data_IF_229955430210
#
_entry.id   IF_229955430210
#
_cell.length_a   1.000
_cell.length_b   1.000
_cell.length_c   1.000
_cell.angle_alpha   90.00
_cell.angle_beta   90.00
_cell.angle_gamma   90.00
#
_symmetry.space_group_name_H-M   'P 1'
#
loop_
_entity.id
_entity.type
_entity.pdbx_description
1 polymer ?
#
# COMPACT_ATOMS: atom_id res chain seq x y z
N UNK A 1 9.15 -28.08 11.54
CA UNK A 1 8.04 -28.35 9.96
C UNK A 1 7.32 -27.65 9.82
N UNK A 2 6.34 -26.93 11.10
CA UNK A 2 5.48 -25.96 10.44
C UNK A 2 5.90 -25.17 9.87
N UNK A 3 7.51 -24.21 10.05
CA UNK A 3 8.08 -23.16 9.24
C UNK A 3 7.87 -23.20 7.71
N UNK A 4 8.46 -24.41 7.22
CA UNK A 4 8.67 -24.48 5.46
C UNK A 4 6.77 -24.45 5.10
N UNK A 5 6.00 -25.36 5.77
CA UNK A 5 4.94 -25.49 5.15
C UNK A 5 3.87 -23.91 5.27
N UNK A 6 4.83 -23.20 5.49
CA UNK A 6 4.53 -21.62 6.04
C UNK A 6 4.79 -21.00 4.83
N UNK A 7 5.92 -20.77 4.71
CA UNK A 7 6.86 -20.29 3.51
C UNK A 7 6.05 -20.63 2.36
N UNK A 8 5.86 -22.10 2.23
CA UNK A 8 5.46 -22.91 0.64
C UNK A 8 4.04 -22.22 0.72
N UNK A 9 3.67 -21.98 1.71
CA UNK A 9 1.61 -21.26 1.32
C UNK A 9 1.95 -19.67 0.91
N UNK A 10 2.75 -18.33 1.59
CA UNK A 10 2.81 -17.50 1.06
C UNK A 10 3.48 -17.48 -0.40
N UNK A 11 4.79 -18.49 -0.38
CA UNK A 11 5.27 -18.14 -1.90
C UNK A 11 3.95 -18.87 -3.10
N UNK A 12 2.98 -19.70 -2.60
CA UNK A 12 2.26 -20.06 -3.52
C UNK A 12 1.11 -19.03 -3.86
N UNK A 13 0.56 -18.24 -2.92
CA UNK A 13 0.04 -17.15 -2.48
C UNK A 13 0.41 -16.25 -3.53
N UNK A 14 1.58 -15.58 -3.59
CA UNK A 14 2.39 -15.14 -4.74
C UNK A 14 2.44 -15.88 -5.86
N UNK A 15 2.72 -16.43 -6.03
CA UNK A 15 2.60 -17.06 -7.01
C UNK A 15 0.68 -16.94 -8.24
N UNK A 16 0.14 -17.64 -6.91
CA UNK A 16 -1.46 -17.12 -7.16
C UNK A 16 -2.25 -16.02 -7.42
N UNK A 17 -1.38 -14.93 -6.90
CA UNK A 17 -1.53 -13.81 -6.97
C UNK A 17 -1.33 -13.17 -8.92
N UNK A 18 -0.27 -13.63 -8.91
CA UNK A 18 0.84 -12.88 -10.09
C UNK A 18 0.66 -13.54 -11.45
N UNK A 19 -0.54 -14.50 -11.49
CA UNK A 19 -1.03 -15.38 -12.66
C UNK A 19 -2.38 -15.22 -13.24
N UNK A 20 -2.71 -14.92 -14.14
CA UNK A 20 -3.16 -14.81 -15.10
C UNK A 20 -3.99 -15.50 -16.54
N UNK A 21 -4.97 -16.42 -17.08
CA UNK A 21 -5.85 -16.74 -16.32
C UNK A 21 -5.76 -17.36 -14.75
N UNK A 22 -6.33 -17.19 -13.66
CA UNK A 22 -5.87 -18.28 -12.47
C UNK A 22 -6.88 -19.32 -12.76
N UNK A 23 -6.25 -20.32 -11.84
CA UNK A 23 -7.14 -21.20 -11.60
C UNK A 23 -7.79 -21.32 -10.19
N UNK A 24 -8.99 -21.70 -10.01
CA UNK A 24 -9.65 -21.68 -8.64
C UNK A 24 -8.89 -22.31 -7.83
N UNK A 25 -8.88 -21.73 -6.64
CA UNK A 25 -8.22 -22.50 -5.33
C UNK A 25 -9.34 -23.37 -4.88
N UNK A 26 -8.63 -24.56 -4.21
CA UNK A 26 -9.61 -25.37 -3.86
C UNK A 26 -10.88 -25.10 -2.76
N UNK A 27 -10.47 -24.28 -1.64
CA UNK A 27 -11.53 -23.56 -1.06
C UNK A 27 -12.62 -22.41 -1.55
N UNK A 28 -11.80 -21.92 -2.77
CA UNK A 28 -12.95 -20.83 -4.18
C UNK A 28 -13.89 -22.56 -4.91
N UNK A 29 -13.53 -23.52 -4.97
CA UNK A 29 -14.16 -24.14 -5.64
C UNK A 29 -15.22 -24.77 -4.86
N UNK A 30 -14.61 -25.57 -3.30
CA UNK A 30 -15.59 -26.32 -2.25
C UNK A 30 -16.77 -25.10 -1.85
N UNK A 31 -16.71 -23.70 -1.90
CA UNK A 31 -17.37 -22.60 -0.97
C UNK A 31 -17.98 -21.79 -1.92
N UNK A 32 -17.27 -21.43 -3.19
CA UNK A 32 -17.66 -20.17 -3.82
C UNK A 32 -16.63 -19.48 -4.02
N UNK A 33 -17.11 -18.07 -4.56
CA UNK A 33 -16.31 -16.92 -4.74
C UNK A 33 -15.95 -16.32 -3.65
N UNK A 34 -16.56 -16.18 -2.00
CA UNK A 34 -17.05 -15.40 -0.66
C UNK A 34 -15.56 -16.38 -0.24
N UNK A 35 -15.02 -17.45 -0.42
CA UNK A 35 -13.63 -17.62 -0.10
C UNK A 35 -12.31 -17.64 -1.10
N UNK A 36 -12.42 -16.51 -2.24
CA UNK A 36 -11.85 -15.62 -2.60
C UNK A 36 -10.43 -15.21 -1.54
N UNK A 37 -9.34 -15.46 -1.59
CA UNK A 37 -8.28 -14.82 -0.97
C UNK A 37 -8.49 -13.60 -0.88
N UNK A 38 -9.07 -13.01 -1.54
CA UNK A 38 -9.77 -11.31 -1.50
C UNK A 38 -10.40 -10.85 -0.85
N UNK A 39 -11.09 -11.81 -0.50
CA UNK A 39 -12.22 -11.76 0.66
C UNK A 39 -12.29 -12.34 1.44
N UNK A 40 -11.44 -13.10 1.83
CA UNK A 40 -10.37 -13.81 3.06
C UNK A 40 -9.82 -12.72 3.44
N UNK A 41 -8.63 -12.06 2.56
CA UNK A 41 -7.86 -11.01 3.22
C UNK A 41 -8.84 -9.69 3.68
N UNK A 42 -10.01 -9.66 3.31
CA UNK A 42 -10.87 -8.55 3.60
C UNK A 42 -11.77 -8.52 4.95
N UNK A 43 -11.81 -9.83 4.54
CA UNK A 43 -12.39 -10.68 6.78
C UNK A 43 -11.17 -10.98 7.30
N UNK A 44 -10.05 -11.00 6.56
CA UNK A 44 -8.62 -11.03 8.39
C UNK A 44 -8.45 -9.45 8.28
N UNK A 45 -9.05 -8.32 7.27
CA UNK A 45 -8.56 -7.03 7.77
C UNK A 45 -10.12 -6.92 9.05
N UNK A 46 -11.25 -7.39 8.11
CA UNK A 46 -12.19 -6.48 9.71
C UNK A 46 -12.01 -7.18 11.01
N UNK A 47 -11.93 -8.82 10.91
CA UNK A 47 -11.32 -9.25 12.02
C UNK A 47 -10.55 -8.96 13.14
N UNK A 48 -9.36 -8.24 11.89
CA UNK A 48 -8.26 -7.41 13.04
C UNK A 48 -8.47 -6.26 13.79
N UNK A 49 -9.62 -6.02 12.65
CA UNK A 49 -10.23 -4.37 13.27
C UNK A 49 -11.16 -5.08 14.65
N UNK A 50 -11.76 -5.70 14.39
CA UNK A 50 -12.77 -6.23 15.24
C UNK A 50 -12.04 -6.40 16.66
N UNK A 51 -10.89 -7.25 16.74
CA UNK A 51 -9.97 -7.92 17.99
C UNK A 51 -9.33 -6.97 18.28
N UNK A 52 -9.03 -5.62 17.92
CA UNK A 52 -8.84 -4.64 18.64
C UNK A 52 -9.61 -4.09 19.62
N UNK A 53 -9.34 -4.72 21.04
CA UNK A 53 -9.71 -3.56 22.39
C UNK A 53 -9.18 -2.35 22.44
N UNK A 54 -9.62 -1.05 22.43
CA UNK A 54 -8.84 -0.65 23.32
C UNK A 54 -7.97 -0.40 24.08
N UNK A 55 -8.31 -1.52 24.60
CA UNK A 55 -6.80 -2.42 26.09
C UNK A 55 -6.09 -3.03 25.12
N UNK A 56 -6.13 -3.42 24.40
CA UNK A 56 -4.99 -4.31 23.63
C UNK A 56 -4.09 -3.44 23.07
N UNK A 57 -4.75 -2.53 22.11
CA UNK A 57 -4.29 -1.27 21.55
C UNK A 57 -3.43 -0.46 22.35
N UNK A 58 -3.06 -0.44 23.72
CA UNK A 58 -2.11 0.28 24.22
C UNK A 58 -1.33 -0.05 24.99
N UNK A 59 -0.35 -1.69 24.66
CA UNK A 59 0.64 -2.17 24.75
C UNK A 59 1.60 -2.81 24.03
N UNK A 60 1.05 -2.76 22.67
CA UNK A 60 2.03 -2.98 21.95
C UNK A 60 2.15 -1.81 20.97
N UNK A 61 3.76 -1.06 21.34
CA UNK A 61 3.88 0.05 20.40
C UNK A 61 4.45 -0.69 19.14
N UNK A 62 4.02 0.39 17.95
CA UNK A 62 3.82 -0.06 16.70
C UNK A 62 5.40 1.25 16.02
N UNK A 63 6.42 0.19 15.45
CA UNK A 63 7.46 0.69 14.63
C UNK A 63 6.93 1.21 13.26
N UNK A 64 7.58 2.69 13.02
CA UNK A 64 7.76 2.96 11.50
C UNK A 64 7.77 2.23 10.46
N UNK A 65 8.77 1.48 11.15
CA UNK A 65 9.49 0.49 10.10
C UNK A 65 8.48 -0.28 9.24
N UNK A 66 7.57 -1.01 9.51
CA UNK A 66 6.84 -1.44 9.37
C UNK A 66 5.87 -0.83 7.96
N UNK A 67 5.62 0.33 8.15
CA UNK A 67 5.41 1.41 7.18
C UNK A 67 6.19 1.54 5.95
N UNK A 68 6.96 1.75 6.42
CA UNK A 68 8.47 2.21 5.69
C UNK A 68 8.56 0.75 4.68
N UNK A 69 8.73 -0.08 5.53
CA UNK A 69 9.34 -1.76 4.50
C UNK A 69 7.76 -1.73 3.41
N UNK A 70 6.94 -1.80 4.16
CA UNK A 70 6.00 -1.80 3.20
C UNK A 70 5.72 -0.88 1.89
N UNK A 71 5.91 0.45 1.84
CA UNK A 71 6.04 1.43 0.98
C UNK A 71 7.46 0.80 -0.11
N UNK A 72 8.67 0.39 0.27
CA UNK A 72 9.56 0.07 -0.36
C UNK A 72 9.03 -1.52 -1.25
N UNK A 73 8.88 -1.95 0.03
CA UNK A 73 8.34 -3.60 -1.17
C UNK A 73 7.15 -3.28 -2.48
N UNK A 74 5.89 -2.15 -1.88
CA UNK A 74 5.37 -1.69 -3.27
C UNK A 74 6.49 -0.90 -3.97
N UNK A 75 7.04 -0.36 -3.74
CA UNK A 75 7.92 0.38 -4.96
C UNK A 75 8.56 -0.21 -5.45
N UNK A 76 9.42 -1.31 -5.53
CA UNK A 76 10.14 -2.29 -5.64
C UNK A 76 9.47 -3.64 -6.34
N UNK A 77 8.41 -4.20 -5.28
CA UNK A 77 7.79 -5.44 -6.63
C UNK A 77 7.22 -5.49 -7.75
N UNK A 78 6.59 -3.64 -7.49
CA UNK A 78 5.53 -3.35 -8.73
C UNK A 78 6.65 -2.06 -9.66
N UNK A 79 7.55 -2.77 -9.47
CA UNK A 79 8.79 -1.22 -10.31
C UNK A 79 8.29 -0.35 -10.75
N UNK A 80 7.71 0.48 -9.70
CA UNK A 80 7.12 1.87 -10.03
C UNK A 80 8.00 2.72 -10.37
N UNK A 81 9.58 2.72 -10.27
CA UNK A 81 10.54 3.44 -11.00
C UNK A 81 10.14 3.49 -12.41
N UNK A 82 10.95 2.14 -12.64
CA UNK A 82 11.03 1.72 -14.09
C UNK A 82 9.94 1.79 -15.27
N UNK A 83 8.53 1.61 -14.31
CA UNK A 83 7.24 2.04 -15.09
C UNK A 83 6.87 3.57 -15.35
N UNK A 84 7.53 4.26 -14.38
CA UNK A 84 7.08 5.77 -14.40
C UNK A 84 8.07 6.35 -15.43
N UNK A 85 9.44 5.82 -15.20
CA UNK A 85 10.24 6.00 -16.36
C UNK A 85 9.91 5.89 -17.78
N UNK A 86 9.33 4.75 -18.35
CA UNK A 86 8.89 4.68 -19.14
C UNK A 86 7.35 5.13 -19.62
N UNK A 87 6.94 5.51 -18.77
CA UNK A 87 5.48 6.41 -19.03
C UNK A 87 5.69 7.79 -19.18
N UNK A 88 6.90 8.24 -18.28
CA UNK A 88 8.10 9.42 -18.77
C UNK A 88 8.42 9.73 -20.32
N UNK A 89 8.82 8.81 -20.63
CA UNK A 89 9.64 8.14 -22.21
C UNK A 89 8.63 8.24 -22.88
N UNK A 90 7.50 7.69 -22.75
CA UNK A 90 6.31 7.16 -23.63
C UNK A 90 5.71 8.51 -23.62
N UNK A 91 5.22 9.40 -22.53
CA UNK A 91 4.84 10.84 -22.64
C UNK A 91 5.47 11.81 -24.12
N UNK A 92 6.98 11.66 -23.71
CA UNK A 92 7.71 12.44 -24.56
C UNK A 92 7.67 12.31 -26.42
N UNK A 93 7.32 10.93 -26.32
CA UNK A 93 7.56 10.21 -28.16
C UNK A 93 6.04 9.84 -28.71
N UNK A 94 5.38 9.84 -27.36
CA UNK A 94 3.60 10.31 -27.69
C UNK A 94 3.06 8.55 -27.94
N UNK A 95 3.92 7.57 -27.42
CA UNK A 95 3.84 6.19 -27.46
C UNK A 95 3.99 5.59 -25.98
N UNK A 96 3.06 5.42 -25.61
CA UNK A 96 2.82 4.88 -24.04
C UNK A 96 2.56 3.42 -24.11
N UNK A 97 3.71 2.96 -23.64
CA UNK A 97 3.48 1.30 -23.71
C UNK A 97 2.17 0.92 -23.14
N UNK A 98 1.66 -0.30 -23.76
CA UNK A 98 0.14 -0.95 -23.32
C UNK A 98 0.69 -1.67 -22.06
N UNK A 99 -0.52 -1.27 -21.08
CA UNK A 99 -0.39 -1.84 -19.64
C UNK A 99 0.76 -1.12 -18.94
N UNK A 100 1.14 -0.14 -19.01
CA UNK A 100 2.02 0.20 -18.21
C UNK A 100 0.93 0.41 -16.94
N UNK A 101 -0.13 1.29 -17.21
CA UNK A 101 -0.86 1.45 -16.22
C UNK A 101 -1.91 -0.07 -15.67
N UNK A 102 -2.05 -0.96 -15.17
CA UNK A 102 -2.62 -1.91 -14.76
C UNK A 102 -2.66 -2.62 -13.53
N UNK A 103 -3.91 -2.62 -12.83
CA UNK A 103 -4.02 -3.31 -11.65
C UNK A 103 -6.01 -3.61 -11.38
N UNK A 104 -6.22 -4.94 -11.34
CA UNK A 104 -7.02 -5.12 -10.81
C UNK A 104 -8.39 -5.30 -11.52
N UNK A 105 -8.26 -5.36 -13.14
CA UNK A 105 -9.38 -5.63 -14.37
C UNK A 105 -9.28 -3.96 -14.21
N UNK A 106 -8.75 -3.35 -13.89
CA UNK A 106 -8.58 -1.30 -14.40
C UNK A 106 -7.71 -1.33 -15.20
N UNK A 107 -7.84 -0.55 -16.35
CA UNK A 107 -6.80 0.04 -17.65
C UNK A 107 -6.56 1.38 -17.40
N UNK A 108 -5.65 2.05 -17.71
CA UNK A 108 -4.96 2.98 -17.64
C UNK A 108 -5.13 3.94 -16.14
N UNK A 109 -6.14 5.02 -16.74
CA UNK A 109 -6.23 6.33 -14.94
C UNK A 109 -7.02 5.14 -14.15
N UNK A 110 -7.73 4.64 -14.53
CA UNK A 110 -8.92 3.83 -13.28
C UNK A 110 -7.59 3.19 -12.44
N UNK A 111 -6.75 2.26 -13.52
CA UNK A 111 -6.20 1.53 -13.08
C UNK A 111 -4.69 1.91 -11.86
N UNK A 112 -4.38 3.02 -11.72
CA UNK A 112 -3.81 4.32 -10.88
C UNK A 112 -4.62 4.46 -9.65
N UNK A 113 -5.76 5.60 -10.03
CA UNK A 113 -6.69 5.66 -9.20
C UNK A 113 -7.10 4.75 -8.03
N UNK A 114 -7.19 3.28 -8.26
CA UNK A 114 -7.54 2.39 -7.86
C UNK A 114 -6.20 1.71 -6.91
N UNK A 115 -5.21 1.65 -7.50
CA UNK A 115 -3.77 1.91 -6.42
C UNK A 115 -3.49 2.57 -5.74
N UNK A 116 -3.69 4.29 -6.07
CA UNK A 116 -3.59 5.25 -5.07
C UNK A 116 -4.45 5.10 -3.85
N UNK A 117 -6.04 4.41 -3.98
CA UNK A 117 -6.91 4.09 -3.15
C UNK A 117 -6.19 3.26 -2.08
N UNK A 118 -5.90 2.32 -2.55
CA UNK A 118 -4.94 0.92 -1.74
C UNK A 118 -4.01 1.73 -0.78
N UNK A 119 -3.10 2.28 -1.70
CA UNK A 119 -1.69 3.38 -0.61
C UNK A 119 -2.34 4.06 0.86
N UNK A 120 -3.09 5.02 -0.18
CA UNK A 120 -3.99 6.39 0.99
C UNK A 120 -5.04 5.39 2.23
N UNK A 121 -5.45 4.12 1.73
CA UNK A 121 -5.69 3.60 3.12
C UNK A 121 -5.28 2.71 3.94
N UNK A 122 -3.68 2.32 3.13
CA UNK A 122 -3.24 1.89 4.35
C UNK A 122 -1.91 2.51 4.63
N UNK A 123 -1.48 3.86 4.07
CA UNK A 123 -1.75 5.19 5.22
C UNK A 123 -2.33 5.10 6.09
N UNK A 124 -3.75 5.56 5.46
CA UNK A 124 -4.63 6.24 6.76
C UNK A 124 -4.48 5.28 8.02
N UNK A 125 -5.04 4.22 7.70
CA UNK A 125 -4.95 3.19 8.28
C UNK A 125 -3.75 2.84 9.26
N UNK A 126 -3.17 3.07 9.10
CA UNK A 126 -1.57 2.71 9.66
C UNK A 126 -2.00 3.54 11.12
N UNK A 127 -1.24 2.34 12.43
CA UNK A 127 -2.04 2.77 13.85
C UNK A 127 -1.14 4.00 14.38
N UNK A 128 -0.74 5.42 13.74
CA UNK A 128 0.03 6.34 14.13
C UNK A 128 0.04 6.83 15.78
N UNK A 129 -1.05 6.67 16.49
CA UNK A 129 -1.18 6.71 17.65
C UNK A 129 -0.05 6.04 18.32
N UNK A 130 -0.23 4.69 17.82
CA UNK A 130 0.82 3.57 18.81
C UNK A 130 2.24 3.70 18.15
N UNK A 131 3.02 5.07 18.13
CA UNK A 131 4.25 5.08 17.66
C UNK A 131 4.26 5.18 19.43
N UNK A 132 5.85 4.65 19.28
CA UNK A 132 7.37 4.85 20.50
C UNK A 132 7.30 6.15 20.79
N UNK A 133 6.79 7.43 20.00
CA UNK A 133 6.80 8.79 20.80
C UNK A 133 5.25 9.14 21.01
N UNK A 134 4.48 8.44 21.15
CA UNK A 134 3.30 8.69 21.28
C UNK A 134 2.39 9.34 20.76
N UNK A 135 1.20 9.36 21.25
CA UNK A 135 -0.15 10.31 20.26
C UNK A 135 0.53 11.28 19.60
N UNK A 136 1.39 12.71 20.43
CA UNK A 136 1.69 14.03 19.63
C UNK A 136 2.66 13.61 18.72
N UNK A 137 3.43 12.33 18.61
CA UNK A 137 4.74 11.90 17.39
C UNK A 137 3.81 11.59 16.59
N UNK A 138 2.80 10.48 16.82
CA UNK A 138 1.90 10.06 15.62
C UNK A 138 1.09 11.24 14.81
N UNK A 139 0.35 11.59 15.52
CA UNK A 139 0.11 12.99 15.14
C UNK A 139 0.48 13.65 14.17
N UNK A 140 2.03 14.47 14.67
CA UNK A 140 3.02 14.97 13.32
C UNK A 140 3.27 13.92 12.00
N UNK A 141 3.55 12.78 12.66
CA UNK A 141 4.15 11.84 11.76
C UNK A 141 2.76 11.90 10.58
N UNK A 142 1.19 11.77 10.85
CA UNK A 142 0.27 11.58 9.57
C UNK A 142 -0.51 13.01 9.29
N UNK A 143 -0.14 14.34 10.13
CA UNK A 143 -1.30 14.62 9.79
C UNK A 143 0.11 16.36 9.26
N UNK A 144 1.10 16.39 9.33
CA UNK A 144 1.98 17.08 9.00
C UNK A 144 3.33 16.52 8.00
N UNK A 145 3.37 15.10 7.94
CA UNK A 145 4.57 14.56 6.55
C UNK A 145 3.72 14.00 5.70
N UNK A 146 2.87 13.21 6.15
CA UNK A 146 2.18 12.57 5.08
C UNK A 146 1.03 13.02 4.32
N UNK A 147 0.13 13.41 5.10
CA UNK A 147 -1.26 13.67 4.68
C UNK A 147 -0.94 14.79 3.50
N UNK A 148 -0.26 16.16 3.99
CA UNK A 148 -0.04 17.25 3.13
C UNK A 148 0.64 17.06 1.66
N UNK A 149 1.31 15.39 1.57
CA UNK A 149 1.58 15.02 0.34
C UNK A 149 0.83 15.13 -1.01
N UNK A 150 -0.49 14.48 -0.13
CA UNK A 150 -1.77 14.24 -1.13
C UNK A 150 -2.65 15.52 -1.80
N UNK A 151 -2.11 16.72 -0.52
CA UNK A 151 -3.02 17.55 -1.11
C UNK A 151 -3.30 18.42 -2.54
N UNK A 152 -4.32 18.37 -2.87
CA UNK A 152 -5.03 18.59 -4.20
C UNK A 152 -4.86 17.71 -5.44
N UNK A 153 -4.26 16.48 -4.50
CA UNK A 153 -4.79 15.05 -5.75
C UNK A 153 -5.84 13.96 -5.54
N UNK A 154 -5.72 13.72 -3.77
CA UNK A 154 -6.36 13.19 -3.05
C UNK A 154 -6.80 13.44 -1.63
N UNK A 155 -7.70 13.71 -1.28
CA UNK A 155 -8.77 13.51 0.32
C UNK A 155 -7.85 12.68 1.10
N UNK A 156 -7.04 12.49 2.17
CA UNK A 156 -6.27 11.41 2.97
C UNK A 156 -7.18 10.74 3.74
N UNK A 157 -8.13 11.60 4.40
CA UNK A 157 -8.47 11.43 5.33
C UNK A 157 -9.73 10.68 4.62
N UNK A 158 -10.63 11.26 4.01
CA UNK A 158 -11.69 10.47 3.12
C UNK A 158 -11.78 9.40 2.19
N UNK A 159 -10.00 9.09 1.73
CA UNK A 159 -9.82 8.40 0.74
C UNK A 159 -10.21 8.51 -0.46
N UNK A 160 -10.51 10.03 -1.22
CA UNK A 160 -11.48 10.48 -2.00
C UNK A 160 -10.40 11.20 -3.50
N UNK A 161 -10.42 10.75 -4.31
CA UNK A 161 -10.10 11.02 -5.28
C UNK A 161 -10.12 12.91 -5.44
N UNK A 162 -9.65 14.03 -5.68
CA UNK A 162 -9.46 15.04 -6.65
C UNK A 162 -9.41 15.28 -7.65
N UNK A 163 -8.00 15.35 -7.77
CA UNK A 163 -7.38 15.16 -9.04
C UNK A 163 -6.92 13.63 -9.54
N UNK A 164 -6.82 13.10 -9.09
CA UNK A 164 -5.87 11.89 -9.28
C UNK A 164 -4.13 12.02 -9.35
N UNK A 165 -3.26 11.01 -9.75
CA UNK A 165 -1.94 11.02 -9.60
C UNK A 165 -1.99 10.16 -11.21
N UNK A 166 -0.91 10.77 -12.17
CA UNK A 166 -0.52 10.02 -12.92
C UNK A 166 0.85 9.17 -12.73
N UNK A 167 1.00 7.79 -13.10
CA UNK A 167 1.68 6.73 -12.06
C UNK A 167 3.82 7.68 -12.14
N UNK A 168 4.03 8.93 -12.90
CA UNK A 168 4.89 9.48 -13.19
C UNK A 168 5.11 10.20 -11.48
N UNK A 169 4.18 11.37 -11.38
CA UNK A 169 3.82 12.27 -10.31
C UNK A 169 3.75 10.72 -8.75
N UNK A 170 2.86 9.67 -9.09
CA UNK A 170 2.59 9.06 -7.74
C UNK A 170 3.88 8.39 -7.54
N UNK A 171 4.89 7.78 -8.37
CA UNK A 171 6.10 7.85 -7.59
C UNK A 171 7.48 8.67 -7.14
N UNK A 172 6.99 10.04 -7.70
CA UNK A 172 7.55 10.88 -7.18
C UNK A 172 7.27 11.03 -5.85
N UNK A 173 6.24 11.15 -5.87
CA UNK A 173 5.65 11.23 -4.18
C UNK A 173 6.13 10.21 -3.08
N UNK A 174 6.02 8.85 -3.80
CA UNK A 174 6.45 7.81 -2.83
C UNK A 174 7.84 7.86 -2.34
N UNK A 175 8.94 7.84 -3.47
CA UNK A 175 10.07 7.98 -3.30
C UNK A 175 11.41 8.90 -4.08
N UNK A 176 10.18 9.87 -4.16
CA UNK A 176 11.21 10.91 -4.87
C UNK A 176 12.02 11.74 -4.16
N UNK A 177 13.46 12.37 -3.94
CA UNK A 177 13.79 13.22 -3.49
C UNK A 177 13.09 13.92 -2.14
N UNK A 178 13.20 14.03 -1.14
CA UNK A 178 12.61 14.94 -0.15
C UNK A 178 11.42 14.25 0.34
N UNK A 179 10.21 13.45 -0.26
CA UNK A 179 8.90 13.01 -0.19
C UNK A 179 9.25 11.69 0.52
N UNK A 180 8.08 11.14 0.59
CA UNK A 180 7.14 10.46 1.53
C UNK A 180 8.23 9.38 2.53
N UNK A 181 8.70 8.69 1.07
CA UNK A 181 9.77 7.66 2.07
C UNK A 181 10.89 7.98 3.11
N UNK A 182 11.50 9.31 2.18
CA UNK A 182 12.57 9.74 3.03
C UNK A 182 12.16 10.43 3.50
N UNK A 183 11.04 11.28 4.32
CA UNK A 183 10.40 11.71 5.37
C UNK A 183 10.00 11.07 6.31
N UNK A 184 9.37 9.52 6.22
CA UNK A 184 9.41 8.54 6.95
C UNK A 184 10.37 8.25 7.59
N UNK A 185 11.44 8.05 6.73
CA UNK A 185 12.98 7.46 7.39
C UNK A 185 13.39 8.30 8.45
N UNK A 186 13.11 9.88 8.10
CA UNK A 186 13.55 10.64 8.57
C UNK A 186 13.10 10.92 10.05
N UNK A 187 11.39 10.73 10.22
CA UNK A 187 10.50 11.00 11.31
C UNK A 187 11.36 9.65 11.83
N UNK A 188 11.58 8.51 11.58
CA UNK A 188 11.60 7.39 12.33
C UNK A 188 13.18 7.20 13.27
N UNK A 189 14.13 8.33 12.68
CA UNK A 189 15.61 8.77 13.36
C UNK A 189 15.60 9.55 14.73
N UNK A 190 14.03 10.33 13.95
CA UNK A 190 13.62 11.13 15.34
C UNK A 190 13.09 10.73 16.49
N UNK A 191 12.03 9.38 16.06
CA UNK A 191 11.52 8.88 17.54
C UNK A 191 12.38 8.17 17.99
N UNK A 192 13.21 7.73 17.51
CA UNK A 192 14.59 7.02 18.41
C UNK A 192 15.73 7.45 19.25
N UNK A 193 15.80 8.85 18.67
CA UNK A 193 16.91 9.80 19.33
C UNK A 193 16.42 10.72 20.86
#
# INVERSE_FOLDING_TARGET
>A
MAVDDQQKSEKHLRLYLASRPRKQGRLEEHYGSEQSPEKQYSQLHELLRARATPADAAAASTDLTVLIDYLEDEVADKQLKERAEQWAAGMKTGSIPEGIQYSYNYEGQAAMDHYVSQIVAALRDFPFLQLDGGRQQGHWVRDVLVAPLFDGYWDFYSNRKVSGFNLQEFYLLLAGPGMLLERLKHARKMLQA
#
